data_IF_514514458797
#
_entry.id   IF_514514458797
#
_cell.length_a   1.000
_cell.length_b   1.000
_cell.length_c   1.000
_cell.angle_alpha   90.00
_cell.angle_beta   90.00
_cell.angle_gamma   90.00
#
_symmetry.space_group_name_H-M   'P 1'
#
loop_
_entity.id
_entity.type
_entity.pdbx_description
1 polymer ?
#
# COMPACT_ATOMS: atom_id res chain seq x y z
N UNK A 1 -2.59 7.62 -3.85
CA UNK A 1 -2.45 6.82 -2.97
C UNK A 1 -4.25 6.21 -3.73
N UNK A 2 -4.11 5.36 -2.98
CA UNK A 2 -5.84 4.26 -3.17
C UNK A 2 -5.63 3.61 -1.76
N UNK A 3 -7.01 3.25 -1.37
CA UNK A 3 -7.41 2.55 -0.26
C UNK A 3 -7.42 1.04 -1.21
N UNK A 4 -6.79 0.25 -0.71
CA UNK A 4 -6.77 -0.93 -1.41
C UNK A 4 -7.74 -1.98 -0.68
N UNK A 5 -6.70 -2.34 0.51
CA UNK A 5 -7.28 -3.55 1.73
C UNK A 5 -7.53 -2.93 2.95
N UNK A 6 -9.04 -3.34 3.22
CA UNK A 6 -9.36 -3.01 4.85
C UNK A 6 -9.98 -4.56 5.80
N UNK A 7 -9.40 -3.83 6.87
CA UNK A 7 -10.05 -5.10 7.90
C UNK A 7 -10.91 -4.10 8.87
N UNK A 8 -12.15 -4.26 8.95
CA UNK A 8 -12.68 -3.60 10.39
C UNK A 8 -13.67 -4.69 11.40
N UNK A 9 -13.65 -3.85 12.69
CA UNK A 9 -14.29 -4.60 13.35
C UNK A 9 -15.76 -3.80 13.95
N UNK A 10 -17.00 -4.07 13.83
CA UNK A 10 -18.04 -3.45 14.53
C UNK A 10 -17.76 -3.53 15.83
N UNK A 11 -19.10 -2.12 15.95
CA UNK A 11 -19.46 -2.79 17.69
C UNK A 11 -20.05 -3.82 17.46
N UNK A 12 -20.84 -4.03 19.15
CA UNK A 12 -21.64 -5.35 19.56
C UNK A 12 -22.79 -5.38 18.76
N UNK A 13 -23.04 -6.44 18.10
CA UNK A 13 -24.59 -6.34 17.71
C UNK A 13 -25.02 -7.39 18.25
N UNK A 14 -26.57 -7.56 17.81
CA UNK A 14 -27.22 -8.40 18.82
C UNK A 14 -27.42 -9.67 18.03
N UNK A 15 -27.70 -10.83 19.19
CA UNK A 15 -27.57 -12.11 18.71
C UNK A 15 -28.45 -12.54 17.80
N UNK A 16 -29.69 -11.77 17.30
CA UNK A 16 -31.05 -11.82 16.37
C UNK A 16 -30.09 -11.61 15.11
N UNK A 17 -29.41 -10.64 14.76
CA UNK A 17 -28.45 -9.94 14.06
C UNK A 17 -27.12 -10.97 13.15
N UNK A 18 -26.77 -10.95 14.50
CA UNK A 18 -25.52 -12.46 14.15
C UNK A 18 -26.12 -13.37 13.51
N UNK A 19 -27.31 -14.49 14.32
CA UNK A 19 -28.17 -15.44 13.46
C UNK A 19 -28.34 -14.73 11.69
N UNK A 20 -28.96 -13.86 11.97
CA UNK A 20 -29.57 -13.24 10.48
C UNK A 20 -28.15 -13.31 9.30
N UNK A 21 -27.08 -12.67 9.44
CA UNK A 21 -26.00 -12.70 9.05
C UNK A 21 -25.41 -14.02 8.44
N UNK A 22 -25.05 -14.82 9.72
CA UNK A 22 -24.35 -16.59 9.56
C UNK A 22 -25.49 -17.37 8.76
N UNK A 23 -27.04 -17.33 8.59
CA UNK A 23 -27.87 -17.84 8.05
C UNK A 23 -27.97 -17.71 6.57
N UNK A 24 -27.43 -16.72 6.12
CA UNK A 24 -27.16 -15.55 4.48
C UNK A 24 -26.25 -16.03 4.32
N UNK A 25 -25.06 -15.88 4.78
CA UNK A 25 -23.65 -15.91 4.52
C UNK A 25 -23.13 -17.13 4.05
N UNK A 26 -23.93 -18.12 3.39
CA UNK A 26 -23.51 -19.67 3.07
C UNK A 26 -23.19 -19.23 1.19
N UNK A 27 -23.35 -18.01 0.35
CA UNK A 27 -23.33 -17.52 -0.70
C UNK A 27 -24.06 -17.24 -1.49
N UNK A 28 -23.50 -15.18 -1.58
CA UNK A 28 -24.74 -14.52 -2.12
C UNK A 28 -23.49 -13.65 -3.08
N UNK A 29 -23.61 -13.78 -4.07
CA UNK A 29 -23.32 -13.13 -5.49
C UNK A 29 -23.84 -11.82 -6.18
N UNK A 30 -22.77 -10.88 -6.42
CA UNK A 30 -23.43 -9.98 -7.04
C UNK A 30 -23.59 -9.55 -8.39
N UNK A 31 -24.43 -9.54 -8.89
CA UNK A 31 -24.60 -9.84 -10.54
C UNK A 31 -24.38 -8.36 -11.18
N UNK A 32 -23.87 -8.32 -12.18
CA UNK A 32 -24.11 -7.14 -13.07
C UNK A 32 -25.54 -7.58 -13.75
N UNK A 33 -26.57 -6.81 -13.74
CA UNK A 33 -28.09 -6.91 -14.53
C UNK A 33 -28.19 -7.09 -16.16
N UNK A 34 -27.14 -6.21 -16.68
CA UNK A 34 -26.24 -6.02 -17.57
C UNK A 34 -25.60 -7.06 -18.62
N UNK A 35 -24.90 -7.65 -17.94
CA UNK A 35 -23.91 -8.28 -18.01
C UNK A 35 -23.78 -9.40 -17.83
N UNK A 36 -24.62 -10.11 -16.95
CA UNK A 36 -24.47 -11.61 -16.35
C UNK A 36 -23.43 -11.45 -15.12
N UNK A 37 -22.37 -10.74 -14.72
CA UNK A 37 -21.14 -10.84 -14.25
C UNK A 37 -20.95 -11.06 -13.19
N UNK A 38 -20.53 -11.95 -12.14
CA UNK A 38 -20.31 -11.92 -10.88
C UNK A 38 -19.15 -10.99 -10.40
N UNK A 39 -19.77 -9.82 -9.70
CA UNK A 39 -19.20 -8.93 -9.77
C UNK A 39 -17.94 -8.65 -8.25
N UNK A 40 -18.38 -9.60 -7.64
CA UNK A 40 -18.23 -9.71 -5.76
C UNK A 40 -19.40 -11.06 -5.62
N UNK A 41 -18.15 -11.51 -4.40
CA UNK A 41 -19.01 -12.50 -3.16
C UNK A 41 -18.76 -12.59 -1.71
N UNK A 42 -20.02 -13.00 -1.10
CA UNK A 42 -19.82 -12.94 0.31
C UNK A 42 -19.10 -14.10 0.84
N UNK A 43 -18.38 -14.27 1.60
CA UNK A 43 -17.92 -15.26 2.33
C UNK A 43 -17.62 -15.40 3.96
N UNK A 44 -17.79 -15.95 4.19
CA UNK A 44 -17.53 -16.25 5.70
C UNK A 44 -16.09 -17.01 6.41
N UNK A 45 -15.08 -17.30 5.12
CA UNK A 45 -13.97 -17.68 5.29
C UNK A 45 -12.79 -16.55 5.11
N UNK A 46 -12.04 -16.75 6.11
CA UNK A 46 -10.85 -15.92 5.68
C UNK A 46 -10.45 -15.87 4.12
N UNK A 47 -9.99 -14.43 3.58
CA UNK A 47 -9.82 -14.12 2.28
C UNK A 47 -7.95 -15.05 2.70
N UNK A 48 -7.89 -15.47 1.08
CA UNK A 48 -6.27 -16.01 1.04
C UNK A 48 -5.17 -14.84 0.71
N UNK A 49 -5.73 -13.79 0.58
CA UNK A 49 -4.98 -12.05 0.83
C UNK A 49 -5.28 -11.41 -0.20
N UNK A 50 -4.73 -10.40 -0.22
CA UNK A 50 -5.25 -9.09 -1.05
C UNK A 50 -5.77 -9.13 -1.82
N UNK A 51 -5.16 -10.05 -2.81
CA UNK A 51 -5.83 -10.60 -4.14
C UNK A 51 -6.97 -10.86 -4.69
N UNK A 52 -8.04 -11.24 -3.08
CA UNK A 52 -9.30 -12.18 -3.13
C UNK A 52 -10.34 -11.09 -3.33
N UNK A 53 -11.19 -11.34 -4.20
CA UNK A 53 -12.40 -10.36 -4.73
C UNK A 53 -13.54 -10.24 -3.90
N UNK A 54 -13.33 -11.44 -3.06
CA UNK A 54 -14.57 -11.68 -1.98
C UNK A 54 -14.68 -10.45 -0.70
N UNK A 55 -15.37 -10.21 -0.41
CA UNK A 55 -15.96 -9.92 1.28
C UNK A 55 -16.03 -10.71 1.95
N UNK A 56 -15.21 -10.65 2.81
CA UNK A 56 -15.58 -11.87 3.84
C UNK A 56 -16.12 -11.10 5.47
N UNK A 57 -17.44 -11.30 5.15
CA UNK A 57 -17.82 -11.26 6.77
C UNK A 57 -18.08 -12.14 7.47
N UNK A 58 -17.98 -11.93 9.07
CA UNK A 58 -17.85 -13.01 10.00
C UNK A 58 -18.16 -12.61 10.74
N UNK A 59 -19.07 -13.01 12.10
CA UNK A 59 -19.23 -13.15 13.17
C UNK A 59 -18.65 -13.77 14.23
N UNK A 60 -17.84 -12.81 14.94
CA UNK A 60 -17.06 -13.25 16.39
C UNK A 60 -17.58 -13.43 17.43
N UNK A 61 -17.61 -14.56 18.23
CA UNK A 61 -18.24 -13.84 19.78
C UNK A 61 -17.18 -14.26 20.71
N UNK A 62 -15.67 -14.09 20.14
CA UNK A 62 -14.44 -14.35 20.70
C UNK A 62 -13.70 -12.63 21.00
N UNK A 63 -13.17 -12.10 21.94
CA UNK A 63 -11.94 -10.90 21.92
C UNK A 63 -10.95 -11.64 22.32
N UNK A 64 -10.32 -11.16 21.78
CA UNK A 64 -8.59 -11.28 21.39
C UNK A 64 -7.85 -10.35 22.23
N UNK A 65 -7.15 -9.97 23.14
CA UNK A 65 -6.52 -9.21 23.62
C UNK A 65 -5.28 -9.50 24.28
N UNK A 66 -4.89 -8.08 25.13
CA UNK A 66 -3.46 -8.03 26.03
C UNK A 66 -4.33 -7.12 27.72
N UNK A 67 -3.77 -7.54 28.37
CA UNK A 67 -4.38 -7.74 29.85
C UNK A 67 -3.09 -7.94 30.63
N UNK A 68 -2.74 -6.53 31.36
CA UNK A 68 -0.93 -6.84 32.06
C UNK A 68 -0.22 -7.96 31.05
N UNK A 69 -0.05 -7.23 29.58
CA UNK A 69 1.02 -7.98 28.89
C UNK A 69 0.82 -9.63 28.55
N UNK A 70 -0.27 -10.47 29.12
CA UNK A 70 -1.11 -11.91 29.26
C UNK A 70 -2.08 -11.42 27.63
N UNK A 71 -2.05 -12.52 26.64
CA UNK A 71 -2.57 -13.06 26.01
C UNK A 71 -4.27 -13.17 26.87
N UNK A 72 -5.15 -12.60 25.89
CA UNK A 72 -6.27 -13.17 26.58
C UNK A 72 -7.44 -13.76 25.51
N UNK A 73 -8.39 -14.75 25.36
CA UNK A 73 -9.22 -15.07 24.32
C UNK A 73 -10.23 -15.28 25.56
N UNK A 74 -11.43 -14.18 25.34
CA UNK A 74 -12.56 -14.29 26.15
C UNK A 74 -13.75 -14.16 25.61
N UNK A 75 -14.89 -15.07 26.17
CA UNK A 75 -16.05 -14.49 25.30
C UNK A 75 -16.78 -13.20 25.36
N UNK A 76 -17.52 -12.91 24.07
CA UNK A 76 -18.35 -11.50 24.27
C UNK A 76 -19.43 -11.40 23.89
N UNK A 77 -20.07 -10.44 23.59
CA UNK A 77 -21.01 -10.12 22.62
C UNK A 77 -20.58 -10.13 21.27
N UNK A 78 -21.66 -10.36 20.15
CA UNK A 78 -21.56 -10.91 19.17
C UNK A 78 -20.95 -9.83 17.94
N UNK A 79 -19.90 -9.44 17.44
CA UNK A 79 -19.41 -8.28 16.42
C UNK A 79 -19.24 -9.19 15.22
N UNK A 80 -19.05 -8.04 14.02
CA UNK A 80 -18.56 -8.40 12.97
C UNK A 80 -17.42 -8.16 12.70
N UNK A 81 -16.44 -8.62 12.07
CA UNK A 81 -15.11 -8.71 11.34
C UNK A 81 -15.28 -8.52 9.97
N UNK A 82 -14.96 -7.72 9.28
CA UNK A 82 -15.23 -7.22 7.77
C UNK A 82 -13.97 -7.18 7.57
N UNK A 83 -13.52 -7.90 5.92
CA UNK A 83 -12.36 -7.78 5.87
C UNK A 83 -12.95 -7.71 3.62
N UNK A 84 -12.12 -7.15 3.04
CA UNK A 84 -12.31 -7.04 1.32
C UNK A 84 -10.64 -6.45 0.58
N UNK A 85 -10.74 -6.21 -0.33
CA UNK A 85 -10.69 -5.10 -1.05
C UNK A 85 -11.51 -4.04 -1.57
N UNK A 86 -10.90 -3.27 -0.91
CA UNK A 86 -12.63 -2.02 -1.37
C UNK A 86 -12.32 -1.56 -2.82
N UNK A 87 -11.13 -1.41 -3.29
CA UNK A 87 -10.80 -0.76 -5.00
C UNK A 87 -11.58 -2.25 -5.56
N UNK A 88 -11.10 -3.17 -5.66
CA UNK A 88 -11.65 -4.42 -6.46
C UNK A 88 -13.37 -4.49 -6.04
N UNK A 89 -13.88 -3.94 -5.09
CA UNK A 89 -15.04 -4.56 -4.63
C UNK A 89 -15.84 -2.96 -5.21
N UNK A 90 -15.35 -2.08 -5.44
CA UNK A 90 -15.81 -1.30 -6.54
C UNK A 90 -15.94 -1.31 -8.16
N UNK A 91 -14.51 -1.73 -9.03
CA UNK A 91 -14.15 -1.64 -9.78
C UNK A 91 -14.58 -2.90 -10.57
N UNK A 92 -13.93 -4.05 -9.70
CA UNK A 92 -13.61 -5.37 -10.15
C UNK A 92 -12.45 -5.75 -10.08
N UNK A 93 -11.68 -5.01 -10.50
CA UNK A 93 -9.85 -4.67 -10.54
C UNK A 93 -9.41 -3.84 -9.40
N UNK A 94 -7.95 -4.18 -9.49
CA UNK A 94 -7.10 -2.79 -8.58
C UNK A 94 -6.17 -2.74 -9.53
N UNK A 95 -5.77 -2.92 -10.76
CA UNK A 95 -4.37 -2.27 -11.49
C UNK A 95 -4.47 -1.08 -11.31
N UNK A 96 -5.49 0.40 -10.99
CA UNK A 96 -5.23 1.62 -10.81
C UNK A 96 -6.50 1.89 -10.65
N UNK A 97 -6.15 3.74 -10.69
CA UNK A 97 -7.72 4.63 -10.22
C UNK A 97 -8.54 4.55 -8.77
N UNK A 98 -7.59 3.68 -8.38
CA UNK A 98 -8.06 3.49 -6.94
C UNK A 98 -8.74 5.31 -6.00
N UNK A 99 -8.82 5.53 -4.96
CA UNK A 99 -9.27 6.66 -4.22
C UNK A 99 -8.54 6.93 -2.70
N UNK A 100 -8.30 7.77 -2.97
CA UNK A 100 -7.84 8.34 -1.39
C UNK A 100 -8.74 8.61 -0.29
N UNK A 101 -10.14 8.55 -0.52
CA UNK A 101 -10.91 8.94 -0.02
C UNK A 101 -11.57 7.94 1.12
N UNK A 102 -10.56 7.85 2.20
CA UNK A 102 -10.88 6.57 3.37
C UNK A 102 -12.76 6.37 3.82
N UNK A 103 -12.84 7.39 4.05
CA UNK A 103 -14.18 7.46 4.92
C UNK A 103 -15.33 7.59 4.01
N UNK A 104 -14.73 8.07 2.54
CA UNK A 104 -16.59 7.60 1.88
C UNK A 104 -16.49 6.05 1.29
N UNK A 105 -15.18 5.38 1.12
CA UNK A 105 -14.54 4.20 0.93
C UNK A 105 -15.42 3.19 1.92
N UNK A 106 -15.12 3.41 2.85
CA UNK A 106 -15.98 2.58 4.17
C UNK A 106 -17.36 2.53 4.15
N UNK A 107 -17.65 3.79 4.62
CA UNK A 107 -19.22 3.89 4.42
C UNK A 107 -19.88 3.39 2.82
N UNK A 108 -19.50 3.40 1.94
CA UNK A 108 -20.16 2.89 0.77
C UNK A 108 -19.68 1.27 0.93
N UNK A 109 -18.81 0.65 1.72
CA UNK A 109 -18.84 -0.98 1.77
C UNK A 109 -19.42 -1.15 2.41
N UNK A 110 -20.07 -0.63 3.88
CA UNK A 110 -21.25 -1.26 4.78
C UNK A 110 -22.81 -0.91 4.35
N UNK A 111 -22.82 -0.01 2.99
CA UNK A 111 -23.84 0.54 2.65
C UNK A 111 -24.31 -0.79 1.66
N UNK A 112 -23.03 -1.26 1.30
CA UNK A 112 -23.20 -2.16 0.21
C UNK A 112 -23.03 -3.94 0.83
N UNK A 113 -22.73 -3.97 2.08
CA UNK A 113 -22.91 -4.79 2.81
C UNK A 113 -24.29 -5.10 3.17
N UNK A 114 -24.29 -4.02 3.54
CA UNK A 114 -25.79 -3.88 4.25
C UNK A 114 -27.01 -4.49 3.13
N UNK A 115 -27.24 -3.73 1.90
CA UNK A 115 -28.11 -3.82 0.88
C UNK A 115 -27.82 -5.68 0.22
N UNK A 116 -26.51 -6.12 0.84
CA UNK A 116 -26.36 -7.43 0.15
C UNK A 116 -27.06 -8.52 1.33
N UNK A 117 -26.93 -8.08 2.42
CA UNK A 117 -27.24 -9.21 3.29
C UNK A 117 -29.21 -8.40 3.62
N UNK A 118 -29.22 -7.99 3.03
CA UNK A 118 -31.01 -6.91 2.84
C UNK A 118 -30.98 -6.66 4.72
N UNK A 119 -29.71 -6.27 5.41
CA UNK A 119 -30.08 -5.94 6.63
C UNK A 119 -29.41 -4.64 7.20
N UNK A 120 -29.96 -4.06 8.67
CA UNK A 120 -29.65 -3.01 9.03
C UNK A 120 -28.15 -3.07 9.35
N UNK A 121 -26.75 -2.27 8.76
CA UNK A 121 -25.47 -2.45 9.70
C UNK A 121 -25.09 -1.70 10.42
N UNK A 122 -24.48 -1.19 11.47
CA UNK A 122 -24.12 -0.13 12.14
C UNK A 122 -23.28 0.95 10.96
N UNK A 123 -23.72 1.98 12.19
CA UNK A 123 -23.10 3.18 11.23
C UNK A 123 -21.70 3.19 10.65
N UNK A 124 -21.31 3.31 9.63
CA UNK A 124 -20.05 2.90 9.25
C UNK A 124 -18.88 3.89 10.46
N UNK A 125 -19.01 5.19 11.06
CA UNK A 125 -18.09 5.88 11.83
C UNK A 125 -17.80 4.69 13.17
N UNK A 126 -18.81 3.96 13.91
CA UNK A 126 -18.86 2.99 14.62
C UNK A 126 -17.78 1.74 15.05
N UNK A 127 -17.35 1.73 13.44
CA UNK A 127 -16.23 0.83 13.03
C UNK A 127 -15.02 0.51 13.49
N UNK A 128 -14.43 -0.12 14.68
CA UNK A 128 -13.06 -0.17 14.57
C UNK A 128 -12.24 -0.44 13.40
N UNK A 129 -11.14 0.41 13.05
CA UNK A 129 -10.31 0.31 11.78
C UNK A 129 -8.68 -1.14 12.47
N UNK A 130 -8.85 -2.17 12.10
CA UNK A 130 -7.76 -3.25 12.24
C UNK A 130 -6.88 -3.46 11.29
N UNK A 131 -7.48 -2.91 10.18
CA UNK A 131 -6.29 -3.15 9.20
C UNK A 131 -6.38 -1.77 8.00
N UNK A 132 -5.62 -0.99 7.60
CA UNK A 132 -5.67 -0.16 6.21
C UNK A 132 -4.37 -0.80 5.36
N UNK A 133 -4.46 -1.27 3.81
CA UNK A 133 -3.61 -1.13 3.00
C UNK A 133 -3.80 -0.22 1.87
N UNK A 134 -2.98 1.39 1.92
CA UNK A 134 -2.73 2.06 0.89
C UNK A 134 -1.76 1.88 0.12
N UNK A 135 -2.11 1.70 -1.18
CA UNK A 135 -1.50 1.72 -2.52
C UNK A 135 -0.77 3.17 -3.33
N UNK A 136 0.38 2.88 -3.70
CA UNK A 136 0.85 3.80 -4.67
C UNK A 136 0.95 3.01 -6.15
N UNK A 137 0.69 3.66 -7.72
CA UNK A 137 0.89 2.95 -8.54
C UNK A 137 2.06 4.09 -9.53
N UNK A 138 2.91 3.37 -10.05
CA UNK A 138 3.99 4.15 -10.83
C UNK A 138 3.92 3.67 -12.53
N UNK A 139 3.87 3.95 -13.12
CA UNK A 139 3.47 3.77 -15.02
C UNK A 139 5.03 3.88 -15.52
N UNK A 140 5.57 3.26 -15.48
CA UNK A 140 7.41 3.12 -15.81
C UNK A 140 7.02 3.11 -17.52
N UNK A 141 7.98 3.10 -17.82
CA UNK A 141 7.93 2.81 -19.92
C UNK A 141 7.47 1.66 -20.08
N UNK A 142 8.45 0.67 -19.60
CA UNK A 142 8.28 -0.95 -19.78
C UNK A 142 8.24 -1.38 -18.46
N UNK A 143 7.86 -3.05 -18.73
CA UNK A 143 8.35 -3.73 -17.48
C UNK A 143 9.97 -4.17 -17.41
N UNK A 144 10.27 -4.18 -18.81
CA UNK A 144 12.17 -4.05 -18.27
C UNK A 144 12.62 -3.46 -16.91
N UNK A 145 11.53 -1.99 -17.29
CA UNK A 145 12.37 -0.81 -16.82
C UNK A 145 12.02 -1.16 -14.90
N UNK A 146 11.25 -1.73 -14.71
CA UNK A 146 10.42 -2.01 -13.29
C UNK A 146 11.37 -3.33 -12.87
N UNK A 147 11.70 -4.09 -13.65
CA UNK A 147 12.49 -5.00 -13.53
C UNK A 147 14.06 -5.07 -12.81
N UNK A 148 14.71 -3.82 -13.87
CA UNK A 148 15.83 -2.96 -13.55
C UNK A 148 15.50 -2.43 -12.19
N UNK A 149 14.81 -1.61 -11.92
CA UNK A 149 14.30 -0.89 -10.40
C UNK A 149 14.57 -2.46 -9.56
N UNK A 150 13.78 -3.03 -9.87
CA UNK A 150 14.38 -4.49 -8.25
C UNK A 150 15.08 -4.78 -8.93
N UNK A 151 16.22 -5.17 -9.68
CA UNK A 151 17.27 -5.65 -10.04
C UNK A 151 18.48 -4.41 -9.00
N UNK A 152 18.43 -3.27 -9.05
CA UNK A 152 19.16 -2.33 -9.03
C UNK A 152 19.15 -1.83 -7.18
N UNK A 153 17.80 -2.43 -6.58
CA UNK A 153 17.69 -2.77 -5.16
C UNK A 153 18.67 -3.20 -4.43
N UNK A 154 19.36 -2.12 -3.68
CA UNK A 154 20.43 -2.54 -3.04
C UNK A 154 19.94 -3.16 -1.27
N UNK A 155 19.17 -4.29 -1.38
CA UNK A 155 18.17 -4.38 -0.07
C UNK A 155 18.84 -4.97 1.30
N UNK A 156 20.33 -5.54 0.63
CA UNK A 156 21.06 -6.63 1.78
C UNK A 156 21.48 -5.73 3.07
N UNK A 157 21.57 -4.04 2.85
CA UNK A 157 22.17 -3.19 3.92
C UNK A 157 20.85 -2.30 4.61
N UNK A 158 19.46 -2.91 4.69
CA UNK A 158 18.42 -2.76 5.47
C UNK A 158 18.65 -3.11 6.54
N UNK A 159 18.55 -2.13 7.75
CA UNK A 159 18.70 -2.80 9.23
C UNK A 159 17.84 -3.97 10.15
N UNK A 160 17.08 -4.53 8.77
CA UNK A 160 16.49 -5.57 9.11
C UNK A 160 16.21 -6.31 8.25
N UNK A 161 17.39 -7.09 7.60
CA UNK A 161 16.93 -7.86 6.35
C UNK A 161 16.68 -8.77 6.66
N UNK A 162 16.48 -9.78 7.52
CA UNK A 162 15.44 -10.75 8.08
C UNK A 162 14.13 -10.52 7.59
N UNK A 163 13.65 -9.24 7.64
CA UNK A 163 12.47 -9.23 7.29
C UNK A 163 11.91 -8.81 6.04
N UNK A 164 12.90 -8.70 5.16
CA UNK A 164 12.72 -8.64 3.74
C UNK A 164 12.57 -9.85 2.95
N UNK A 165 11.65 -10.26 2.19
CA UNK A 165 11.58 -11.14 1.75
C UNK A 165 11.52 -10.66 -0.44
N UNK A 166 12.72 -10.99 -0.85
CA UNK A 166 12.52 -10.88 -2.49
C UNK A 166 11.59 -12.28 -2.71
N UNK A 167 11.00 -11.66 -4.14
CA UNK A 167 10.29 -12.59 -5.15
C UNK A 167 10.46 -12.22 -6.46
N UNK A 168 11.69 -13.19 -6.73
CA UNK A 168 12.27 -13.01 -7.87
C UNK A 168 13.08 -11.61 -8.48
N UNK A 169 12.66 -11.44 -9.34
CA UNK A 169 12.80 -9.74 -10.08
C UNK A 169 12.00 -9.14 -10.17
N UNK A 170 10.54 -9.20 -9.50
CA UNK A 170 9.18 -8.80 -9.73
C UNK A 170 8.48 -8.43 -8.58
N UNK A 171 9.36 -8.77 -7.10
CA UNK A 171 8.70 -8.37 -6.25
C UNK A 171 9.30 -8.12 -4.75
N UNK A 172 9.32 -7.22 -4.00
CA UNK A 172 9.71 -7.29 -2.66
C UNK A 172 8.70 -6.78 -1.36
N UNK A 173 9.06 -7.18 -0.53
CA UNK A 173 7.74 -7.04 1.07
C UNK A 173 9.14 -7.12 2.28
N UNK A 174 8.69 -6.41 2.75
CA UNK A 174 8.89 -6.01 4.53
C UNK A 174 8.36 -6.23 5.27
N UNK A 175 8.07 -6.96 5.66
CA UNK A 175 7.51 -7.98 7.10
C UNK A 175 7.46 -7.31 8.16
N UNK A 176 7.18 -5.95 9.01
CA UNK A 176 7.25 -5.50 10.40
C UNK A 176 5.68 -6.47 11.16
N UNK A 177 5.69 -6.44 12.44
CA UNK A 177 4.95 -6.54 13.22
C UNK A 177 3.95 -5.72 13.53
N UNK A 178 4.24 -4.39 12.69
CA UNK A 178 2.95 -3.11 12.96
C UNK A 178 2.88 -2.97 11.32
N UNK A 179 3.32 -2.95 10.65
CA UNK A 179 3.63 -2.38 9.00
C UNK A 179 3.99 -3.98 8.28
N UNK A 180 3.46 -3.57 7.28
CA UNK A 180 4.27 -4.33 5.96
C UNK A 180 4.46 -3.50 4.66
N UNK A 181 5.36 -3.47 4.15
CA UNK A 181 5.60 -2.59 2.98
C UNK A 181 5.66 -3.28 1.42
N UNK A 182 5.22 -3.41 1.15
CA UNK A 182 5.14 -4.35 -0.59
C UNK A 182 5.48 -3.55 -1.61
N UNK A 183 6.36 -3.95 -2.60
CA UNK A 183 6.62 -3.40 -3.67
C UNK A 183 6.94 -4.43 -4.98
N UNK A 184 5.88 -4.55 -5.82
CA UNK A 184 5.71 -5.30 -6.62
C UNK A 184 5.52 -4.68 -8.27
N UNK A 185 6.04 -5.49 -9.34
CA UNK A 185 5.66 -5.90 -10.68
C UNK A 185 3.97 -6.13 -10.61
N UNK A 186 2.97 -4.97 -10.67
CA UNK A 186 1.45 -5.15 -11.36
C UNK A 186 1.23 -6.55 -12.22
N UNK A 187 2.18 -5.91 -13.57
CA UNK A 187 1.36 -7.22 -14.23
C UNK A 187 1.47 -8.13 -14.24
N UNK A 188 2.76 -8.99 -13.28
CA UNK A 188 2.95 -10.47 -13.14
C UNK A 188 1.87 -11.19 -11.99
N UNK A 189 1.44 -9.58 -11.20
CA UNK A 189 0.59 -10.46 -10.05
C UNK A 189 -0.99 -10.33 -10.77
N UNK A 190 -1.09 -9.55 -11.71
CA UNK A 190 -2.63 -9.55 -12.67
C UNK A 190 -2.46 -10.81 -13.11
N UNK A 191 -1.60 -11.17 -13.88
CA UNK A 191 -1.61 -12.40 -14.69
C UNK A 191 -2.22 -13.40 -14.00
N UNK A 192 -1.55 -13.69 -12.50
CA UNK A 192 -1.50 -14.62 -11.31
C UNK A 192 -2.86 -14.97 -11.15
N UNK A 193 -3.33 -13.98 -10.60
CA UNK A 193 -4.35 -13.29 -9.56
C UNK A 193 -5.62 -13.08 -10.02
N UNK A 194 -5.46 -12.69 -10.87
CA UNK A 194 -6.61 -11.41 -11.55
C UNK A 194 -7.20 -11.55 -12.77
N UNK A 195 -6.25 -11.98 -14.24
CA UNK A 195 -6.18 -11.91 -15.29
C UNK A 195 -7.44 -13.43 -15.90
N UNK A 196 -7.62 -14.35 -15.33
CA UNK A 196 -8.59 -15.57 -15.34
C UNK A 196 -9.94 -14.99 -14.98
N UNK A 197 -9.76 -14.78 -13.82
CA UNK A 197 -11.46 -13.83 -13.66
C UNK A 197 -11.08 -13.01 -14.49
N UNK A 198 -11.05 -11.98 -14.56
CA UNK A 198 -11.51 -10.42 -15.44
C UNK A 198 -11.79 -11.07 -16.99
N UNK A 199 -11.08 -11.93 -17.48
CA UNK A 199 -11.42 -12.01 -18.39
C UNK A 199 -13.01 -13.12 -18.94
N UNK A 200 -13.51 -13.50 -17.53
CA UNK A 200 -14.98 -13.42 -17.70
C UNK A 200 -15.39 -12.59 -17.92
N UNK A 201 -15.50 -11.11 -18.14
CA UNK A 201 -16.37 -10.19 -17.46
C UNK A 201 -16.14 -9.23 -18.81
N UNK A 202 -16.91 -9.55 -19.62
CA UNK A 202 -17.48 -8.44 -20.90
C UNK A 202 -17.38 -7.10 -21.00
N UNK A 203 -17.67 -6.81 -19.75
CA UNK A 203 -16.91 -5.15 -19.11
C UNK A 203 -16.03 -4.37 -19.27
N UNK A 204 -14.54 -5.39 -19.69
CA UNK A 204 -13.34 -5.61 -19.54
C UNK A 204 -12.67 -6.16 -20.77
N UNK A 205 -11.69 -5.65 -20.91
CA UNK A 205 -10.75 -5.63 -22.10
C UNK A 205 -9.18 -6.06 -21.08
N UNK A 206 -9.24 -7.48 -20.95
CA UNK A 206 -8.65 -8.38 -20.22
C UNK A 206 -7.01 -8.22 -20.82
N UNK A 207 -7.01 -7.75 -22.24
CA UNK A 207 -5.51 -7.59 -22.80
C UNK A 207 -4.86 -6.14 -22.43
N UNK A 208 -5.74 -4.70 -22.67
CA UNK A 208 -5.55 -3.84 -22.28
C UNK A 208 -4.95 -3.54 -20.94
N UNK A 209 -5.60 -4.32 -20.05
CA UNK A 209 -5.88 -3.72 -18.53
C UNK A 209 -4.18 -4.96 -18.57
N UNK A 210 -4.06 -5.92 -18.87
CA UNK A 210 -2.98 -6.74 -18.87
C UNK A 210 -1.53 -5.60 -19.57
N UNK A 211 -2.06 -5.12 -20.83
CA UNK A 211 -0.44 -4.21 -21.13
C UNK A 211 -0.40 -2.95 -20.28
N UNK A 212 -1.48 -2.18 -19.48
CA UNK A 212 -0.98 -1.24 -18.21
C UNK A 212 -0.70 -1.95 -17.17
N UNK A 213 -0.73 -2.95 -16.96
CA UNK A 213 -0.28 -3.62 -15.55
C UNK A 213 0.87 -3.80 -15.76
N UNK A 214 1.08 -4.17 -17.27
CA UNK A 214 2.69 -4.46 -17.48
C UNK A 214 3.78 -3.50 -17.23
N UNK A 215 3.39 -2.55 -17.27
CA UNK A 215 4.22 -1.11 -17.15
C UNK A 215 3.94 -0.31 -15.65
N UNK A 216 3.10 -1.10 -14.52
CA UNK A 216 3.03 -0.47 -13.45
C UNK A 216 3.88 -1.34 -12.44
N UNK A 217 4.88 -0.27 -11.74
CA UNK A 217 5.14 -0.97 -10.61
C UNK A 217 4.18 -0.16 -9.33
N UNK A 218 3.58 -1.01 -8.27
CA UNK A 218 2.80 -0.90 -7.39
C UNK A 218 3.54 -0.96 -5.77
N UNK A 219 2.83 0.17 -5.21
CA UNK A 219 3.80 -0.13 -4.13
C UNK A 219 2.58 -0.22 -2.14
N UNK A 220 2.77 -0.90 -1.44
CA UNK A 220 1.70 -0.91 -1.08
C UNK A 220 2.19 -0.90 0.68
N UNK A 221 1.86 -0.14 1.70
CA UNK A 221 1.93 0.17 2.91
C UNK A 221 0.70 -0.67 3.45
N UNK A 222 0.70 -1.45 4.18
CA UNK A 222 -0.19 -2.37 5.06
C UNK A 222 -0.10 -2.07 6.44
N UNK A 223 -1.23 -0.89 7.03
CA UNK A 223 -0.85 -0.46 8.27
C UNK A 223 -1.72 -1.62 9.50
N UNK A 224 -1.11 -2.36 10.08
CA UNK A 224 -1.56 -3.24 10.66
C UNK A 224 -2.12 -3.17 12.19
N UNK A 225 -3.11 -3.48 12.83
CA UNK A 225 -3.65 -3.34 14.30
C UNK A 225 -2.48 -2.44 15.26
N UNK A 226 -1.42 -3.29 14.99
CA UNK A 226 -0.86 -2.80 16.29
C UNK A 226 -0.34 -1.49 15.72
N UNK A 227 0.30 -0.60 14.33
CA UNK A 227 0.03 0.33 14.01
C UNK A 227 -0.87 1.31 14.40
N UNK A 228 -1.98 1.05 13.79
CA UNK A 228 -3.14 1.62 14.77
C UNK A 228 -2.86 2.14 15.80
N UNK A 229 -3.25 0.76 16.68
CA UNK A 229 -2.92 0.81 18.19
C UNK A 229 -1.51 2.04 18.44
N UNK A 230 -0.75 1.65 17.89
CA UNK A 230 0.35 2.46 18.66
C UNK A 230 0.46 3.79 18.37
N UNK A 231 -0.11 4.10 17.24
CA UNK A 231 -0.49 5.57 16.83
C UNK A 231 -1.50 6.79 17.17
N UNK A 232 -2.63 5.30 17.63
CA UNK A 232 -3.84 6.36 18.09
C UNK A 232 -3.74 6.08 19.91
N UNK A 233 -3.22 5.44 20.31
CA UNK A 233 -3.29 4.59 22.16
C UNK A 233 -4.16 3.55 22.12
N UNK A 234 -5.43 3.95 21.14
CA UNK A 234 -6.49 2.76 21.28
C UNK A 234 -6.61 2.11 19.58
N UNK A 235 -7.81 1.83 19.27
CA UNK A 235 -8.03 0.99 18.07
C UNK A 235 -9.03 2.06 17.44
N UNK A 236 -8.12 2.62 16.68
CA UNK A 236 -9.25 4.18 15.73
C UNK A 236 -10.71 3.57 15.30
N UNK A 237 -11.37 4.71 15.21
CA UNK A 237 -12.60 4.53 14.81
C UNK A 237 -12.00 5.05 12.75
N UNK A 238 -13.18 4.46 12.14
CA UNK A 238 -13.36 4.96 11.02
C UNK A 238 -13.63 6.65 10.92
N UNK A 239 -13.54 7.20 12.02
CA UNK A 239 -13.85 8.46 11.46
C UNK A 239 -12.79 9.14 12.45
N UNK A 240 -11.70 8.67 12.93
CA UNK A 240 -10.55 9.06 13.63
C UNK A 240 -9.71 9.25 12.49
N UNK A 241 -9.77 8.12 11.39
CA UNK A 241 -8.58 8.22 10.25
C UNK A 241 -8.45 9.28 9.66
N UNK A 242 -7.88 10.30 9.50
CA UNK A 242 -7.60 11.19 8.28
C UNK A 242 -6.65 10.88 7.55
N UNK A 243 -6.95 11.55 5.99
CA UNK A 243 -6.41 11.45 4.36
C UNK A 243 -4.88 11.59 4.69
N UNK A 244 -4.87 12.53 5.54
CA UNK A 244 -2.96 12.98 6.29
C UNK A 244 -2.39 12.13 6.89
N UNK A 245 -3.45 11.32 7.72
CA UNK A 245 -2.29 10.45 8.60
C UNK A 245 -1.94 9.63 7.83
N UNK A 246 -2.63 8.91 6.82
CA UNK A 246 -2.48 7.90 6.18
C UNK A 246 -1.22 8.36 4.99
N UNK A 247 -1.30 9.71 4.61
CA UNK A 247 -0.18 9.83 3.49
C UNK A 247 1.19 10.38 4.48
N UNK A 248 1.01 10.91 5.68
CA UNK A 248 2.20 10.65 6.38
C UNK A 248 2.28 8.80 6.78
N UNK A 249 2.02 8.16 6.95
CA UNK A 249 2.35 6.70 7.39
C UNK A 249 3.33 5.96 6.66
N UNK A 250 2.33 6.33 4.82
CA UNK A 250 2.99 5.84 3.69
C UNK A 250 4.39 6.50 3.38
N UNK A 251 4.64 7.91 3.82
CA UNK A 251 5.69 8.16 3.34
C UNK A 251 6.66 7.98 4.13
N UNK A 252 6.19 7.79 5.42
CA UNK A 252 7.26 7.68 6.54
C UNK A 252 7.91 6.22 6.02
N UNK A 253 7.21 4.94 5.71
CA UNK A 253 7.50 3.81 5.91
C UNK A 253 8.27 3.58 3.95
N UNK A 254 8.10 4.25 3.15
CA UNK A 254 9.04 4.84 2.17
C UNK A 254 10.02 5.09 2.67
N UNK A 255 10.30 6.15 3.14
CA UNK A 255 11.50 6.95 3.83
C UNK A 255 12.75 6.15 4.50
N UNK A 256 11.67 5.11 5.37
CA UNK A 256 12.49 4.56 6.68
C UNK A 256 13.37 3.33 5.38
N UNK A 257 12.45 2.56 4.12
CA UNK A 257 12.76 1.51 3.82
C UNK A 257 14.41 2.36 2.23
N UNK A 258 13.78 3.18 1.76
CA UNK A 258 14.50 3.67 1.00
C UNK A 258 15.65 4.41 1.32
N UNK A 259 15.85 4.68 2.63
CA UNK A 259 16.70 5.34 2.76
C UNK A 259 17.74 6.81 2.33
N UNK A 260 16.74 6.90 0.96
CA UNK A 260 17.54 8.18 0.77
C UNK A 260 17.25 9.60 1.19
N UNK A 261 18.00 10.51 1.25
CA UNK A 261 17.19 11.59 1.95
C UNK A 261 17.67 13.12 0.98
N UNK A 262 16.38 13.69 0.74
CA UNK A 262 16.86 14.95 0.46
C UNK A 262 15.81 15.44 -0.58
N UNK A 263 15.61 16.23 -1.17
CA UNK A 263 14.77 16.75 -2.48
C UNK A 263 14.91 15.45 -3.09
N UNK A 264 13.88 14.80 -3.50
CA UNK A 264 14.27 13.65 -4.52
C UNK A 264 14.26 13.53 -5.84
N UNK A 265 14.03 15.39 -6.06
CA UNK A 265 13.97 15.54 -7.58
C UNK A 265 15.27 15.63 -7.90
N UNK A 266 16.50 15.73 -7.29
CA UNK A 266 17.77 16.31 -7.26
C UNK A 266 19.03 14.77 -7.31
N UNK A 267 18.13 13.79 -7.50
CA UNK A 267 19.19 12.69 -7.24
C UNK A 267 19.69 12.34 -8.56
N UNK A 268 20.68 11.99 -8.08
CA UNK A 268 22.12 11.39 -9.23
C UNK A 268 22.32 10.09 -9.01
N UNK A 269 22.99 9.19 -10.19
CA UNK A 269 23.02 7.47 -9.17
C UNK A 269 24.01 7.36 -10.76
N UNK A 270 24.48 8.24 -11.64
CA UNK A 270 25.42 7.77 -12.74
C UNK A 270 26.94 8.27 -12.33
N UNK A 271 28.20 7.48 -13.07
CA UNK A 271 29.02 8.00 -12.67
C UNK A 271 29.04 9.52 -13.07
N UNK A 272 28.95 10.02 -14.03
CA UNK A 272 29.24 10.99 -14.17
C UNK A 272 28.41 12.51 -13.39
N UNK A 273 27.71 12.03 -13.07
CA UNK A 273 26.27 13.40 -12.70
C UNK A 273 27.06 13.03 -11.13
N UNK A 274 27.59 11.84 -10.85
CA UNK A 274 27.80 11.64 -9.24
C UNK A 274 28.82 12.48 -9.29
N UNK A 275 29.56 12.43 -10.18
CA UNK A 275 31.31 12.66 -10.15
C UNK A 275 31.01 14.24 -9.83
N UNK A 276 30.33 14.77 -10.91
CA UNK A 276 30.36 16.37 -11.60
C UNK A 276 29.60 16.95 -9.69
N UNK A 277 28.55 16.53 -9.30
CA UNK A 277 28.17 16.41 -7.88
C UNK A 277 28.89 16.82 -7.19
N UNK A 278 29.41 15.84 -6.84
CA UNK A 278 30.66 15.74 -5.40
C UNK A 278 31.51 16.34 -5.69
N UNK A 279 32.22 16.79 -7.04
CA UNK A 279 33.19 18.20 -6.85
C UNK A 279 32.36 19.39 -7.42
N UNK A 280 31.29 19.96 -7.57
CA UNK A 280 30.40 20.69 -6.99
C UNK A 280 30.56 21.30 -5.72
N UNK A 281 29.92 20.73 -4.98
CA UNK A 281 29.36 20.36 -3.30
C UNK A 281 30.74 20.58 -2.84
N UNK A 282 31.76 19.44 -2.58
CA UNK A 282 32.71 19.38 -1.77
C UNK A 282 33.67 19.68 -2.52
N UNK A 283 34.11 19.89 -3.19
CA UNK A 283 35.36 20.28 -4.15
C UNK A 283 36.46 18.97 -4.55
N UNK A 284 37.63 19.10 -4.99
CA UNK A 284 38.37 17.80 -5.85
C UNK A 284 38.66 16.75 -4.71
N UNK A 285 39.42 17.48 -3.47
CA UNK A 285 39.86 16.52 -2.82
C UNK A 285 38.78 15.43 -1.80
N UNK A 286 37.95 15.92 -1.49
CA UNK A 286 36.67 15.55 -0.92
C UNK A 286 35.94 15.14 -1.66
N UNK A 287 35.70 15.00 -3.32
CA UNK A 287 35.09 14.26 -4.06
C UNK A 287 35.16 13.36 -4.27
N UNK A 288 37.02 12.90 -4.63
CA UNK A 288 37.42 11.76 -4.65
C UNK A 288 37.09 10.60 -3.94
N UNK A 289 37.49 10.65 -2.43
CA UNK A 289 36.98 9.98 -1.39
C UNK A 289 35.57 9.74 -1.13
N UNK A 290 34.54 10.43 -1.54
CA UNK A 290 33.19 10.15 -1.58
C UNK A 290 32.76 9.31 -2.71
N UNK A 291 33.39 9.88 -3.65
CA UNK A 291 32.58 8.93 -4.78
C UNK A 291 33.51 7.80 -5.05
N UNK A 292 34.86 7.32 -4.52
CA UNK A 292 35.22 6.45 -4.24
C UNK A 292 34.43 5.25 -3.32
N UNK A 293 33.73 5.64 -2.09
CA UNK A 293 33.22 4.89 -1.33
C UNK A 293 31.31 4.79 -1.80
N UNK A 294 30.98 5.94 -3.00
CA UNK A 294 30.05 5.74 -3.46
C UNK A 294 29.73 4.43 -4.38
N UNK A 295 31.36 4.67 -5.03
CA UNK A 295 31.35 3.43 -6.34
C UNK A 295 31.42 1.99 -5.82
N UNK A 296 32.35 2.24 -4.31
CA UNK A 296 32.41 0.84 -3.89
C UNK A 296 31.03 0.15 -3.66
N UNK A 297 30.27 1.21 -2.93
CA UNK A 297 28.80 0.71 -2.36
C UNK A 297 28.13 0.51 -4.04
N UNK A 298 28.18 1.24 -4.94
CA UNK A 298 27.32 0.78 -5.98
C UNK A 298 27.62 -0.21 -6.47
N UNK A 299 29.17 -0.97 -6.36
CA UNK A 299 29.40 -2.20 -7.02
C UNK A 299 29.59 -3.59 -5.90
N UNK A 300 29.99 -3.14 -5.18
CA UNK A 300 30.41 -3.94 -3.83
C UNK A 300 29.13 -4.29 -3.10
N UNK A 301 28.53 -3.75 -2.67
CA UNK A 301 27.35 -3.38 -2.19
C UNK A 301 27.60 -2.66 -0.76
N UNK A 302 26.96 -2.12 0.06
CA UNK A 302 27.10 -0.95 1.25
C UNK A 302 27.92 -1.83 2.35
N UNK A 303 26.97 -3.36 2.60
CA UNK A 303 27.41 -4.50 3.32
C UNK A 303 29.16 -4.56 3.92
N UNK A 304 29.69 -4.44 2.39
CA UNK A 304 31.17 -4.71 2.47
C UNK A 304 31.83 -3.48 2.52
N UNK A 305 31.38 -2.37 1.97
CA UNK A 305 32.10 -1.47 2.49
C UNK A 305 31.58 -1.04 3.77
N UNK A 306 30.88 -1.17 4.84
CA UNK A 306 30.98 -0.88 5.85
C UNK A 306 31.69 -1.50 6.64
N UNK A 307 32.09 -3.04 6.14
CA UNK A 307 33.26 -3.57 6.92
C UNK A 307 34.70 -3.07 6.46
N UNK A 308 34.82 -2.73 5.35
CA UNK A 308 35.78 -2.00 5.06
C UNK A 308 36.61 -0.92 5.53
N UNK A 309 35.49 -0.17 6.21
CA UNK A 309 35.97 0.95 6.12
C UNK A 309 36.01 1.39 7.67
N UNK A 310 37.10 2.97 8.47
CA UNK A 310 36.64 2.52 10.02
C UNK A 310 35.10 2.60 9.45
N UNK A 311 34.43 2.54 10.86
CA UNK A 311 32.72 3.31 11.73
C UNK A 311 32.83 4.86 11.20
N UNK A 312 33.67 5.78 11.63
CA UNK A 312 32.96 6.49 11.66
C UNK A 312 32.90 7.65 10.07
N UNK A 313 34.08 7.07 9.35
CA UNK A 313 34.31 7.36 8.05
C UNK A 313 33.10 7.07 7.17
N UNK A 314 33.00 6.10 7.61
CA UNK A 314 31.79 5.17 6.96
C UNK A 314 30.08 6.12 6.75
N UNK A 315 30.06 6.49 8.02
CA UNK A 315 29.10 7.06 8.66
C UNK A 315 28.94 8.76 8.31
N UNK A 316 29.97 9.23 8.03
CA UNK A 316 30.24 10.72 7.69
C UNK A 316 29.92 10.63 6.09
N UNK A 317 30.64 9.52 4.93
CA UNK A 317 30.89 9.57 3.63
C UNK A 317 29.27 9.32 3.55
N UNK A 318 28.67 8.70 4.13
CA UNK A 318 27.37 8.04 4.06
C UNK A 318 26.05 9.49 3.91
N UNK A 319 26.40 10.36 5.28
CA UNK A 319 25.47 11.11 5.55
C UNK A 319 26.24 12.29 4.54
N UNK A 320 26.98 12.73 3.71
CA UNK A 320 27.61 13.56 3.01
C UNK A 320 27.44 13.22 1.29
N UNK A 321 27.13 12.08 0.81
CA UNK A 321 26.65 11.61 -0.04
C UNK A 321 24.96 11.74 -0.24
N UNK A 322 24.67 11.45 0.88
CA UNK A 322 23.14 11.54 0.87
C UNK A 322 23.35 12.93 0.96
N UNK A 323 23.84 13.81 1.68
CA UNK A 323 23.28 15.34 1.57
C UNK A 323 23.37 15.85 0.03
N UNK A 324 23.96 14.94 -0.75
CA UNK A 324 24.25 15.76 -1.92
C UNK A 324 23.47 14.99 -3.45
N UNK A 325 22.45 14.42 -2.13
CA UNK A 325 21.58 13.39 -3.41
C UNK A 325 21.71 12.44 -4.01
N UNK A 326 23.52 11.99 -3.53
CA UNK A 326 23.56 10.96 -4.51
C UNK A 326 23.44 9.65 -3.86
N UNK A 327 22.69 8.59 -4.67
CA UNK A 327 21.94 7.72 -4.47
C UNK A 327 23.21 6.40 -4.99
N UNK A 328 23.34 5.38 -4.05
CA UNK A 328 24.12 4.05 -4.47
C UNK A 328 22.89 3.10 -4.97
N UNK A 329 21.49 3.16 -4.79
CA UNK A 329 20.59 1.85 -4.98
C UNK A 329 20.43 2.51 -6.37
N UNK A 330 20.01 1.43 -7.03
CA UNK A 330 19.90 1.38 -8.28
C UNK A 330 21.03 1.95 -9.26
N UNK A 331 21.81 2.38 -8.96
CA UNK A 331 23.30 2.37 -9.55
C UNK A 331 23.76 1.22 -10.14
N UNK A 332 23.66 1.49 -11.55
CA UNK A 332 24.52 1.20 -12.68
C UNK A 332 25.26 1.85 -13.39
N UNK A 333 26.56 1.43 -13.06
CA UNK A 333 27.76 2.12 -14.12
C UNK A 333 28.12 2.01 -15.71
N UNK A 334 27.59 0.96 -15.95
CA UNK A 334 28.10 0.55 -16.93
C UNK A 334 27.02 -0.28 -17.56
N UNK A 335 25.77 0.08 -17.97
CA UNK A 335 24.12 -0.23 -18.60
C UNK A 335 23.67 0.63 -19.17
N UNK A 336 23.25 0.23 -20.46
CA UNK A 336 21.97 0.87 -20.69
C UNK A 336 20.43 0.76 -20.41
N UNK A 337 19.86 1.80 -19.83
CA UNK A 337 19.15 1.59 -18.81
C UNK A 337 17.60 1.89 -20.05
N UNK A 338 16.77 1.12 -18.94
CA UNK A 338 15.21 1.23 -19.25
C UNK A 338 14.51 1.84 -17.98
N UNK A 339 15.29 2.26 -16.97
CA UNK A 339 14.54 2.96 -16.16
C UNK A 339 14.80 4.56 -15.84
N UNK A 340 14.16 5.11 -15.77
CA UNK A 340 14.13 6.52 -15.73
C UNK A 340 15.41 6.81 -14.75
N UNK A 341 16.52 8.25 -14.92
CA UNK A 341 17.26 8.24 -14.36
C UNK A 341 17.32 8.94 -12.72
N UNK A 342 16.39 9.49 -12.93
CA UNK A 342 15.77 10.17 -11.55
C UNK A 342 14.47 9.11 -10.44
N UNK A 343 14.08 8.16 -11.38
CA UNK A 343 13.10 7.28 -10.66
C UNK A 343 13.27 7.15 -9.12
N UNK A 344 12.52 7.49 -8.55
CA UNK A 344 12.18 6.94 -6.72
C UNK A 344 10.46 6.47 -7.02
N UNK A 345 9.91 5.55 -6.12
CA UNK A 345 8.69 5.41 -6.07
C UNK A 345 7.82 5.99 -4.40
N UNK A 346 8.00 7.68 -4.93
CA UNK A 346 7.47 8.68 -4.02
C UNK A 346 6.05 9.18 -4.57
N UNK A 347 5.42 9.53 -3.58
CA UNK A 347 3.78 10.53 -4.10
C UNK A 347 4.04 11.77 -4.42
N UNK A 348 5.43 12.48 -5.07
CA UNK A 348 5.89 13.53 -5.89
C UNK A 348 6.37 13.06 -7.37
N UNK A 349 6.55 11.90 -7.61
CA UNK A 349 7.36 11.27 -8.93
C UNK A 349 6.16 11.49 -10.17
N UNK A 350 6.64 11.97 -11.13
CA UNK A 350 6.16 12.32 -12.08
C UNK A 350 5.24 11.00 -12.82
N UNK A 351 6.13 9.98 -12.92
CA UNK A 351 5.47 8.51 -13.00
C UNK A 351 4.34 8.04 -12.04
N UNK A 352 3.94 8.68 -11.12
CA UNK A 352 2.43 8.24 -10.25
C UNK A 352 1.14 8.70 -10.82
N UNK A 353 0.74 7.48 -10.97
CA UNK A 353 -0.69 7.99 -11.38
C UNK A 353 -1.90 7.55 -10.29
N UNK A 354 -2.28 9.77 -9.91
CA UNK A 354 -3.10 9.57 -8.72
C UNK A 354 -4.41 10.28 -9.61
N UNK A 355 -4.96 9.73 -10.61
CA UNK A 355 -6.50 9.91 -11.23
C UNK A 355 -7.35 9.09 -10.81
N UNK A 356 -8.14 9.55 -9.93
CA UNK A 356 -9.49 8.55 -9.68
C UNK A 356 -10.34 8.28 -11.21
N UNK A 357 -10.43 7.20 -11.22
CA UNK A 357 -11.37 6.36 -12.28
C UNK A 357 -13.04 7.40 -12.10
N UNK A 358 -13.56 7.38 -13.14
CA UNK A 358 -14.92 7.82 -13.05
C UNK A 358 -16.12 6.89 -12.01
N UNK A 359 -15.80 5.54 -12.76
CA UNK A 359 -16.58 4.48 -11.53
C UNK A 359 -16.93 4.99 -10.07
N UNK A 360 -15.23 4.95 -9.93
CA UNK A 360 -15.51 5.44 -7.74
C UNK A 360 -15.86 6.50 -7.83
N UNK A 361 -15.33 8.08 -8.59
CA UNK A 361 -16.06 9.22 -8.38
C UNK A 361 -17.53 9.20 -8.31
N UNK A 362 -18.00 8.53 -8.78
CA UNK A 362 -20.16 8.02 -9.06
C UNK A 362 -20.46 7.74 -7.75
N UNK A 363 -19.62 6.31 -7.60
CA UNK A 363 -20.16 5.69 -6.84
C UNK A 363 -19.72 5.90 -5.40
N UNK A 364 -18.77 6.64 -4.74
CA UNK A 364 -18.10 7.94 -3.92
C UNK A 364 -19.04 8.97 -3.71
N UNK A 365 -20.07 9.66 -4.66
CA UNK A 365 -20.34 10.96 -4.94
C UNK A 365 -21.34 10.94 -3.42
N UNK A 366 -22.43 10.37 -3.19
CA UNK A 366 -22.94 10.70 -2.19
C UNK A 366 -22.41 10.61 -0.78
N UNK A 367 -21.29 9.94 -0.52
CA UNK A 367 -20.90 9.61 0.75
C UNK A 367 -19.96 10.52 1.01
N UNK A 368 -19.09 11.65 0.20
CA UNK A 368 -18.64 12.67 0.26
C UNK A 368 -19.22 13.66 0.62
N UNK A 369 -20.32 13.82 0.21
CA UNK A 369 -21.27 14.89 0.31
C UNK A 369 -21.94 14.70 1.65
N UNK A 370 -22.39 13.63 2.48
CA UNK A 370 -23.13 13.37 3.78
C UNK A 370 -22.20 13.91 4.70
N UNK A 371 -21.14 14.88 4.61
CA UNK A 371 -20.05 15.16 5.95
C UNK A 371 -20.16 17.36 5.74
N UNK A 372 -20.58 17.20 4.95
CA UNK A 372 -20.61 19.11 4.67
C UNK A 372 -21.99 19.48 4.97
N UNK A 373 -22.93 19.05 5.42
CA UNK A 373 -24.61 18.71 5.41
C UNK A 373 -24.67 19.16 7.25
N UNK A 374 -23.44 18.76 7.94
CA UNK A 374 -23.50 18.34 9.32
C UNK A 374 -22.96 19.20 9.90
N UNK A 375 -21.66 19.74 9.06
CA UNK A 375 -20.82 20.73 10.19
C UNK A 375 -21.28 22.38 9.85
N UNK A 376 -22.81 22.55 9.11
CA UNK A 376 -22.79 23.91 8.59
C UNK A 376 -24.15 24.23 9.72
N UNK A 377 -24.81 23.07 10.18
CA UNK A 377 -25.99 23.14 10.76
C UNK A 377 -25.36 23.60 12.70
N UNK A 378 -24.57 23.35 13.06
CA UNK A 378 -23.74 23.18 13.96
C UNK A 378 -22.96 24.97 14.84
N UNK A 379 -22.88 25.85 13.57
CA UNK A 379 -21.99 26.80 13.00
C UNK A 379 -23.33 27.70 13.40
N UNK A 380 -24.28 27.33 13.87
CA UNK A 380 -25.64 28.35 13.66
C UNK A 380 -26.23 28.24 15.22
N UNK A 381 -26.47 26.97 16.29
CA UNK A 381 -26.69 27.16 17.19
C UNK A 381 -25.67 27.73 18.87
#
# INVERSE_FOLDING_TARGET
MAIDTITLRSPFISENLAHCIENQSIRRQGWSMESGEVLYSLTTAKLQGSYDARISVKIERMQKGFENNKPYNKPCQPFITLECSVHKAMVGHNVYGGTEDFKASVRWLIDLVSELLNLEMPRAEDWEVRRIDVAEVFELPSKEAIFEWFNGLQIDTVSNSHNVHRYGTHGVHVNKTATCLKFYHKGTEFKKHDAKRISRFLSYNTQVLQDKADKILRVEVELKSRKLKQDFGFYPMVDDISQDYLRKAYNEQIKGFLKETGNNKDLVRTISNVQDRLWQMYGKKRSISLFSTWYQMATLGEAFVKKSLKPSTFYEHVRLLKKAGCSWHNAKPNSNRSMPESFTPIRDNKYRLDKEIQVITQKLSKYRFSYNSINDEESII
#
